data_IF_361689418671
#
_entry.id   IF_361689418671
#
_cell.length_a   1.000
_cell.length_b   1.000
_cell.length_c   1.000
_cell.angle_alpha   90.00
_cell.angle_beta   90.00
_cell.angle_gamma   90.00
#
_symmetry.space_group_name_H-M   'P 1'
#
loop_
_entity.id
_entity.type
_entity.pdbx_description
1 polymer ?
#
# COMPACT_ATOMS: atom_id res chain seq x y z
N UNK A 1 -0.15 17.56 7.39
CA UNK A 1 -0.01 18.04 6.47
C UNK A 1 0.87 17.21 5.80
N UNK A 2 1.64 16.23 6.30
CA UNK A 2 2.64 15.70 5.55
C UNK A 2 1.84 14.79 4.83
N UNK A 3 1.27 13.58 5.11
CA UNK A 3 0.39 12.82 4.54
C UNK A 3 0.13 13.44 2.93
N UNK A 4 -0.81 14.63 2.94
CA UNK A 4 -1.05 15.22 1.69
C UNK A 4 -0.06 15.94 1.01
N UNK A 5 1.28 16.37 1.35
CA UNK A 5 2.82 16.19 0.36
C UNK A 5 3.19 15.43 -0.22
N UNK A 6 3.35 14.36 0.64
CA UNK A 6 3.71 12.96 0.18
C UNK A 6 2.90 12.06 -0.63
N UNK A 7 1.60 11.80 -0.62
CA UNK A 7 0.86 11.16 -1.12
C UNK A 7 0.97 11.70 -2.93
N UNK A 8 1.06 12.62 -3.27
CA UNK A 8 1.12 12.73 -4.44
C UNK A 8 1.94 12.15 -5.15
N UNK A 9 3.56 12.57 -4.44
CA UNK A 9 4.54 11.62 -5.08
C UNK A 9 4.25 10.20 -5.30
N UNK A 10 4.17 9.61 -3.93
CA UNK A 10 4.04 7.98 -3.87
C UNK A 10 3.23 7.53 -5.07
N UNK A 11 1.65 8.28 -5.18
CA UNK A 11 0.54 7.86 -6.38
C UNK A 11 0.92 8.05 -6.97
N UNK A 12 2.08 8.80 -7.71
CA UNK A 12 2.99 8.76 -9.27
C UNK A 12 3.99 8.38 -9.06
N UNK A 13 4.68 7.55 -8.18
CA UNK A 13 5.07 6.52 -8.42
C UNK A 13 4.71 5.34 -8.62
N UNK A 14 3.25 4.96 -7.75
CA UNK A 14 2.49 3.88 -7.72
C UNK A 14 2.05 3.62 -9.28
N UNK A 15 1.36 4.71 -9.89
CA UNK A 15 0.73 4.36 -11.21
C UNK A 15 0.98 3.92 -12.60
N UNK A 16 2.54 4.46 -12.57
CA UNK A 16 3.53 3.33 -13.92
C UNK A 16 3.53 2.40 -13.37
N UNK A 17 3.25 1.30 -12.19
CA UNK A 17 3.60 0.31 -11.99
C UNK A 17 2.32 -0.70 -11.24
N UNK A 18 1.21 -0.43 -11.32
CA UNK A 18 -0.20 -0.54 -11.28
C UNK A 18 -0.34 -1.73 -11.78
N UNK A 19 0.06 -2.15 -12.95
CA UNK A 19 -0.05 -3.53 -13.20
C UNK A 19 0.30 -4.58 -12.80
N UNK A 20 1.48 -4.31 -11.92
CA UNK A 20 2.54 -5.07 -11.31
C UNK A 20 1.84 -5.60 -9.79
N UNK A 21 1.05 -4.05 -9.21
CA UNK A 21 0.78 -4.48 -8.07
C UNK A 21 -0.42 -5.17 -7.70
N UNK A 22 -0.68 -6.03 -6.94
CA UNK A 22 -2.00 -6.70 -6.70
C UNK A 22 -2.12 -5.89 -4.95
N UNK A 23 -3.91 -5.96 -5.52
CA UNK A 23 -4.04 -5.19 -4.70
C UNK A 23 -4.84 -5.73 -3.10
N UNK A 24 -4.75 -5.50 -1.94
CA UNK A 24 -5.71 -6.33 -0.93
C UNK A 24 -6.29 -5.72 0.11
N UNK A 25 -7.41 -6.13 0.08
CA UNK A 25 -8.53 -5.35 1.39
C UNK A 25 -8.38 -5.73 2.81
N UNK A 26 -8.47 -5.18 4.31
CA UNK A 26 -8.46 -5.99 4.93
C UNK A 26 -9.85 -6.72 5.05
N UNK A 27 -9.61 -7.82 6.07
CA UNK A 27 -10.86 -8.84 6.14
C UNK A 27 -12.16 -8.49 6.58
N UNK A 28 -12.37 -7.31 6.94
CA UNK A 28 -13.35 -6.81 6.89
C UNK A 28 -14.42 -6.43 5.48
N UNK A 29 -13.39 -6.48 4.66
CA UNK A 29 -13.68 -5.98 3.02
C UNK A 29 -14.39 -4.42 2.94
N UNK A 30 -14.27 -3.62 3.66
CA UNK A 30 -14.87 -2.09 3.69
C UNK A 30 -14.33 -1.45 2.56
N UNK A 31 -15.34 -1.24 2.03
CA UNK A 31 -15.17 0.38 0.60
C UNK A 31 -13.97 1.45 0.93
N UNK A 32 -14.40 1.78 2.67
CA UNK A 32 -13.74 2.81 3.52
C UNK A 32 -12.60 2.53 3.39
N UNK A 33 -12.32 1.65 3.32
CA UNK A 33 -10.94 0.64 4.54
C UNK A 33 -10.17 1.13 3.78
N UNK A 34 -8.50 0.38 4.12
CA UNK A 34 -7.28 1.05 3.82
C UNK A 34 -6.57 -0.12 3.00
N UNK A 35 -5.98 0.04 1.82
CA UNK A 35 -5.62 -0.58 0.31
C UNK A 35 -4.13 -1.03 1.04
N UNK A 36 -3.73 -2.36 0.92
CA UNK A 36 -2.74 -2.77 0.82
C UNK A 36 -1.89 -2.90 -0.49
N UNK A 37 -0.60 -2.96 -0.91
CA UNK A 37 -0.33 -3.13 -2.72
C UNK A 37 1.09 -3.95 -1.89
N UNK A 38 0.94 -5.05 -2.67
CA UNK A 38 1.78 -6.06 -3.09
C UNK A 38 2.36 -6.29 -4.23
N UNK A 39 3.85 -6.22 -4.30
CA UNK A 39 4.40 -6.39 -5.84
C UNK A 39 5.66 -7.55 -5.18
N UNK A 40 6.11 -8.29 -6.58
CA UNK A 40 7.07 -9.18 -6.44
C UNK A 40 8.06 -8.13 -7.00
N UNK A 41 9.33 -8.15 -6.32
CA UNK A 41 10.35 -7.14 -6.78
C UNK A 41 10.87 -7.78 -7.96
N UNK A 42 11.75 -7.87 -9.04
CA UNK A 42 12.67 -8.47 -10.50
C UNK A 42 13.30 -9.44 -9.87
N UNK A 43 12.60 -10.74 -9.97
CA UNK A 43 13.59 -12.02 -9.47
C UNK A 43 13.23 -12.69 -7.96
N UNK A 44 12.53 -11.52 -7.08
CA UNK A 44 11.83 -12.12 -5.72
C UNK A 44 10.98 -12.95 -5.96
N UNK A 45 11.03 -14.08 -5.19
CA UNK A 45 9.62 -15.21 -5.23
C UNK A 45 9.35 -15.01 -3.90
N UNK A 46 9.29 -13.80 -2.87
CA UNK A 46 8.50 -13.01 -2.24
C UNK A 46 8.17 -12.16 -2.44
N UNK A 47 6.48 -11.68 -2.20
CA UNK A 47 5.88 -10.61 -2.11
C UNK A 47 6.44 -9.37 -0.95
N UNK A 48 6.54 -7.94 -1.62
CA UNK A 48 6.72 -6.94 -0.51
C UNK A 48 5.25 -6.42 -0.65
N UNK A 49 5.14 -6.10 0.94
CA UNK A 49 3.90 -5.38 1.16
C UNK A 49 4.30 -4.03 1.12
N UNK A 50 3.31 -3.35 0.81
CA UNK A 50 3.17 -1.43 1.14
C UNK A 50 1.99 -1.07 1.72
N UNK A 51 2.37 -0.58 2.92
CA UNK A 51 1.09 -0.08 3.76
C UNK A 51 1.30 1.45 3.99
N UNK A 52 0.11 2.31 3.96
CA UNK A 52 0.15 3.20 4.44
C UNK A 52 0.45 3.85 5.86
N UNK A 53 1.36 4.06 6.30
CA UNK A 53 1.39 4.01 7.93
C UNK A 53 0.47 4.96 8.05
N UNK A 54 0.24 5.99 8.00
CA UNK A 54 -0.83 7.14 7.97
C UNK A 54 -2.06 6.88 8.32
N UNK A 55 -2.39 5.73 7.85
CA UNK A 55 -3.72 4.63 7.75
C UNK A 55 -3.70 3.47 8.96
N UNK A 56 -2.41 3.05 9.46
CA UNK A 56 -2.18 2.13 10.56
C UNK A 56 -2.00 2.87 11.83
N UNK A 57 -2.57 2.10 12.67
CA UNK A 57 -2.81 1.93 14.43
C UNK A 57 -1.62 1.03 14.56
N UNK A 58 -0.37 1.60 15.60
CA UNK A 58 0.19 0.41 16.33
C UNK A 58 -0.24 0.00 17.50
N UNK A 59 -0.62 -1.58 17.66
CA UNK A 59 -0.91 -1.62 19.06
C UNK A 59 0.29 -2.79 19.60
N UNK A 60 1.00 -2.43 20.79
CA UNK A 60 2.01 -3.19 21.11
C UNK A 60 1.39 -4.24 22.18
N UNK A 61 1.49 -5.79 21.78
CA UNK A 61 0.87 -6.59 22.30
C UNK A 61 2.18 -6.61 23.62
#
# INVERSE_FOLDING_TARGET
EVFKKNIEAATKYLLPKLKDFQFFVGESMHDDGGLVFAYYKDGAADPTFIYFAHGLKEIKC
#
